data_IF_864431421998
#
_entry.id   IF_864431421998
#
_cell.length_a   1.000
_cell.length_b   1.000
_cell.length_c   1.000
_cell.angle_alpha   90.00
_cell.angle_beta   90.00
_cell.angle_gamma   90.00
#
_symmetry.space_group_name_H-M   'P 1'
#
loop_
_entity.id
_entity.type
_entity.pdbx_description
1 polymer ?
#
# COMPACT_ATOMS: atom_id res chain seq x y z
N UNK A 1 26.35 -6.42 17.40
CA UNK A 1 25.76 -7.18 17.92
C UNK A 1 25.31 -6.90 19.12
N UNK A 2 24.26 -6.48 19.98
CA UNK A 2 24.54 -6.44 21.34
C UNK A 2 24.09 -8.10 21.53
N UNK A 3 24.84 -8.69 22.28
CA UNK A 3 24.69 -9.87 23.48
C UNK A 3 23.50 -9.68 24.18
N UNK A 4 22.58 -10.16 24.35
CA UNK A 4 21.30 -10.01 24.94
C UNK A 4 21.39 -11.18 25.86
N UNK A 5 22.02 -10.49 27.29
CA UNK A 5 22.17 -11.10 28.09
C UNK A 5 20.98 -11.51 29.27
N UNK A 6 20.85 -12.80 29.24
CA UNK A 6 19.58 -12.71 30.41
C UNK A 6 20.28 -12.12 31.63
N UNK A 7 19.31 -10.62 31.97
CA UNK A 7 19.54 -10.21 33.01
C UNK A 7 18.29 -10.56 34.54
N UNK A 8 18.59 -11.16 35.47
CA UNK A 8 17.92 -11.89 36.57
C UNK A 8 16.93 -10.62 37.20
N UNK A 9 16.05 -10.87 37.83
CA UNK A 9 15.20 -9.69 38.58
C UNK A 9 15.90 -9.29 39.55
N UNK A 10 16.38 -10.00 40.02
CA UNK A 10 17.54 -9.22 41.54
C UNK A 10 18.83 -8.15 40.21
N UNK A 11 18.98 -8.53 39.86
CA UNK A 11 19.91 -7.89 39.16
C UNK A 11 19.92 -6.54 38.41
N UNK A 12 18.27 -6.61 37.97
CA UNK A 12 17.38 -5.66 37.52
C UNK A 12 16.91 -4.78 38.79
N UNK A 13 16.84 -5.45 40.02
CA UNK A 13 16.14 -4.39 40.96
C UNK A 13 17.63 -3.64 41.34
N UNK A 14 18.44 -4.20 41.59
CA UNK A 14 20.21 -3.41 41.38
C UNK A 14 20.35 -2.04 40.96
N UNK A 15 20.05 -2.46 39.39
CA UNK A 15 20.40 -1.12 38.46
C UNK A 15 19.15 -0.44 39.07
N UNK A 16 18.36 -0.47 38.49
CA UNK A 16 17.13 0.81 39.08
C UNK A 16 17.48 1.05 40.40
N UNK A 17 17.78 0.71 41.25
CA UNK A 17 17.87 1.21 43.19
C UNK A 17 19.31 2.06 43.13
N UNK A 18 20.15 1.66 41.42
CA UNK A 18 21.46 2.43 41.20
C UNK A 18 20.92 3.88 40.09
N UNK A 19 20.13 3.97 39.98
CA UNK A 19 19.64 4.81 38.97
C UNK A 19 20.22 4.74 37.85
N UNK A 20 20.37 3.30 37.26
CA UNK A 20 20.82 3.35 35.89
C UNK A 20 19.72 3.06 35.02
N UNK A 21 19.63 3.40 33.95
CA UNK A 21 18.29 3.85 32.84
C UNK A 21 18.47 2.30 32.41
N UNK A 22 17.01 2.24 32.34
CA UNK A 22 16.93 0.21 31.64
C UNK A 22 16.89 0.59 30.23
N UNK A 23 17.02 1.74 29.33
CA UNK A 23 17.03 2.03 28.21
C UNK A 23 18.46 2.68 28.16
N UNK A 24 19.46 2.11 26.87
CA UNK A 24 20.67 3.08 27.00
C UNK A 24 20.13 4.59 26.07
N UNK A 25 20.74 5.73 26.26
CA UNK A 25 20.47 6.88 25.46
C UNK A 25 20.55 6.49 23.83
N UNK A 26 21.31 5.93 23.40
CA UNK A 26 21.07 5.03 22.12
C UNK A 26 19.97 4.77 21.41
N UNK A 27 19.28 3.63 22.22
CA UNK A 27 18.03 3.12 22.11
C UNK A 27 16.97 3.86 22.03
N UNK A 28 17.17 5.29 22.99
CA UNK A 28 16.26 6.24 22.75
C UNK A 28 16.17 7.00 21.40
N UNK A 29 17.39 7.33 21.04
CA UNK A 29 18.05 8.14 19.91
C UNK A 29 17.27 7.14 18.94
N UNK A 30 17.55 5.52 18.63
CA UNK A 30 16.97 5.27 17.33
C UNK A 30 15.26 5.42 17.58
N UNK A 31 14.98 5.12 18.71
CA UNK A 31 13.49 5.27 18.78
C UNK A 31 13.24 6.24 18.42
N UNK A 32 13.56 7.57 18.61
CA UNK A 32 13.15 9.02 18.37
C UNK A 32 13.51 9.37 16.81
N UNK A 33 14.25 8.81 16.42
CA UNK A 33 14.61 8.51 14.76
C UNK A 33 13.75 7.80 14.36
N UNK A 34 13.41 6.59 14.88
CA UNK A 34 12.34 5.49 13.84
C UNK A 34 10.81 6.12 14.00
N UNK A 35 10.38 6.90 15.25
CA UNK A 35 9.20 8.02 15.45
C UNK A 35 9.44 9.02 14.40
N UNK A 36 10.38 10.00 13.96
CA UNK A 36 10.17 11.02 13.43
C UNK A 36 10.23 10.49 11.87
N UNK A 37 10.50 9.09 11.68
CA UNK A 37 10.87 8.50 10.19
C UNK A 37 9.31 8.24 10.16
N UNK A 38 8.58 7.56 11.03
CA UNK A 38 6.97 7.21 10.86
C UNK A 38 6.19 8.20 10.65
N UNK A 39 6.29 9.37 11.64
CA UNK A 39 5.46 10.53 11.51
C UNK A 39 5.77 11.50 10.07
N UNK A 40 6.54 11.35 9.56
CA UNK A 40 7.30 11.87 8.14
C UNK A 40 6.59 11.18 6.91
N UNK A 41 6.73 9.67 6.92
CA UNK A 41 5.87 8.81 6.04
C UNK A 41 4.66 9.23 5.96
N UNK A 42 3.81 9.40 7.43
CA UNK A 42 2.65 9.59 7.13
C UNK A 42 1.87 10.67 7.09
N UNK A 43 2.82 12.10 6.98
CA UNK A 43 2.33 13.55 6.55
C UNK A 43 2.19 12.96 5.05
N UNK A 44 3.24 12.71 4.44
CA UNK A 44 3.37 12.24 3.15
C UNK A 44 2.19 11.48 2.24
N UNK A 45 1.70 10.38 3.23
CA UNK A 45 0.34 9.55 2.74
C UNK A 45 -0.49 10.52 2.80
N UNK A 46 -0.87 11.10 4.02
CA UNK A 46 -1.96 12.45 4.11
C UNK A 46 -2.01 13.29 3.46
N UNK A 47 -1.06 13.42 2.98
CA UNK A 47 -1.35 14.62 1.34
C UNK A 47 -1.65 13.77 0.31
N UNK A 48 -1.14 12.49 -0.16
CA UNK A 48 -1.20 11.88 -1.21
C UNK A 48 -2.47 11.48 -1.21
N UNK A 49 -3.07 11.11 0.36
CA UNK A 49 -4.58 10.73 0.39
C UNK A 49 -5.42 11.65 -0.23
N UNK A 50 -5.25 13.00 0.65
CA UNK A 50 -6.29 14.33 0.01
C UNK A 50 -6.08 14.48 -1.39
N UNK A 51 -5.12 14.57 -2.12
CA UNK A 51 -5.02 15.11 -3.06
C UNK A 51 -5.20 13.89 -3.90
N UNK A 52 -5.67 12.79 -3.29
CA UNK A 52 -6.48 11.67 -4.33
C UNK A 52 -7.46 11.75 -4.44
N UNK A 53 -8.43 11.86 -3.06
CA UNK A 53 -9.98 12.05 -2.95
C UNK A 53 -9.99 13.55 -3.28
N UNK A 54 -9.75 14.38 -3.17
CA UNK A 54 -9.91 15.48 -4.27
C UNK A 54 -10.06 15.51 -5.60
N UNK A 55 -9.39 14.63 -6.71
CA UNK A 55 -9.39 14.45 -7.59
C UNK A 55 -9.96 12.89 -8.07
N UNK A 56 -11.02 12.58 -7.08
CA UNK A 56 -11.11 11.13 -7.34
C UNK A 56 -12.36 11.02 -8.98
N UNK A 57 -13.30 11.88 -8.88
CA UNK A 57 -13.83 12.35 -10.05
C UNK A 57 -13.11 12.14 -11.15
N UNK A 58 -11.94 12.50 -11.12
CA UNK A 58 -10.87 12.95 -12.35
C UNK A 58 -10.26 11.05 -12.89
N UNK A 59 -9.93 10.40 -11.54
CA UNK A 59 -9.39 9.16 -11.54
C UNK A 59 -10.43 8.34 -11.95
N UNK A 60 -11.87 8.12 -11.81
CA UNK A 60 -12.94 7.74 -11.85
C UNK A 60 -13.43 7.66 -13.67
N UNK A 61 -13.29 8.96 -14.30
CA UNK A 61 -13.49 9.45 -15.48
C UNK A 61 -12.66 8.56 -16.21
N UNK A 62 -11.23 8.24 -15.98
CA UNK A 62 -10.22 7.84 -16.92
C UNK A 62 -9.80 6.47 -16.55
N UNK A 63 -10.45 5.86 -15.68
CA UNK A 63 -10.73 4.45 -14.93
C UNK A 63 -9.77 3.41 -16.03
N UNK A 64 -10.77 3.43 -17.24
CA UNK A 64 -10.32 2.28 -18.21
C UNK A 64 -8.70 2.60 -18.76
N UNK A 65 -8.31 3.58 -18.62
CA UNK A 65 -7.10 4.49 -19.14
C UNK A 65 -6.18 3.83 -18.46
N UNK A 66 -6.17 4.25 -17.03
CA UNK A 66 -5.73 3.76 -15.77
C UNK A 66 -5.88 2.18 -15.84
N UNK A 67 -6.35 1.24 -15.73
CA UNK A 67 -6.26 0.08 -16.37
C UNK A 67 -5.74 -0.94 -17.08
N UNK A 68 -5.60 0.28 -18.21
CA UNK A 68 -5.25 -0.50 -19.38
C UNK A 68 -3.65 -0.32 -19.45
N UNK A 69 -3.01 0.93 -18.67
CA UNK A 69 -1.67 1.74 -18.69
C UNK A 69 -0.84 0.62 -17.36
N UNK A 70 0.16 0.05 -17.58
CA UNK A 70 -0.01 -0.91 -16.21
C UNK A 70 0.89 0.05 -15.35
N UNK A 71 1.81 1.61 -15.96
CA UNK A 71 2.41 2.78 -15.09
C UNK A 71 1.24 2.83 -14.09
N UNK A 72 0.14 3.39 -14.38
CA UNK A 72 -0.63 3.62 -13.74
C UNK A 72 -1.35 2.82 -12.40
N UNK A 73 -1.85 1.69 -13.68
CA UNK A 73 -2.07 0.58 -12.65
C UNK A 73 -1.69 0.04 -11.46
N UNK A 74 -0.06 0.48 -11.72
CA UNK A 74 0.52 -0.31 -10.11
C UNK A 74 1.46 0.21 -9.62
N UNK A 75 0.52 1.89 -9.42
CA UNK A 75 0.74 2.83 -8.52
C UNK A 75 0.20 2.31 -6.91
N UNK A 76 1.04 2.54 -5.99
CA UNK A 76 0.71 2.20 -4.61
C UNK A 76 -0.63 3.03 -4.09
N UNK A 77 -1.47 2.38 -3.40
CA UNK A 77 -2.77 2.81 -2.97
C UNK A 77 -2.98 1.79 -1.93
N UNK A 78 -1.98 1.72 -1.15
CA UNK A 78 -2.12 1.00 0.28
C UNK A 78 -3.23 1.55 1.70
N UNK A 79 -2.38 3.01 1.41
CA UNK A 79 -3.40 4.32 2.08
C UNK A 79 -4.34 4.74 1.85
N UNK A 80 -4.95 4.13 0.55
CA UNK A 80 -6.27 4.84 -0.14
C UNK A 80 -7.81 4.12 0.56
N UNK A 81 -7.73 3.00 0.82
CA UNK A 81 -8.59 2.24 1.87
C UNK A 81 -8.07 1.65 2.81
N UNK A 82 -9.11 1.95 3.64
CA UNK A 82 -8.55 1.52 5.24
C UNK A 82 -9.91 0.64 5.56
N UNK A 83 -9.46 -0.34 6.74
CA UNK A 83 -10.58 -0.94 7.29
C UNK A 83 -9.88 -2.09 8.61
N UNK A 84 -10.59 -2.66 8.99
CA UNK A 84 -10.35 -3.59 10.39
C UNK A 84 -11.55 -4.14 10.93
N UNK A 85 -11.45 -5.40 11.03
CA UNK A 85 -12.33 -6.39 12.58
C UNK A 85 -11.60 -6.57 13.23
N UNK A 86 -13.26 -6.90 14.61
CA UNK A 86 -12.54 -6.88 15.96
C UNK A 86 -11.95 -8.67 15.62
N UNK A 87 -10.92 -8.85 16.44
CA UNK A 87 -10.40 -10.12 16.83
C UNK A 87 -9.72 -10.25 14.64
N UNK A 88 -9.59 -9.97 13.88
CA UNK A 88 -8.52 -9.90 12.66
C UNK A 88 -7.60 -8.73 12.37
N UNK A 89 -8.16 -7.48 13.40
CA UNK A 89 -6.91 -6.81 13.55
C UNK A 89 -7.21 -5.54 11.94
N UNK A 90 -6.33 -4.91 11.74
CA UNK A 90 -6.53 -3.69 10.58
C UNK A 90 -6.51 -4.84 9.31
N UNK A 91 -7.12 -4.31 8.10
CA UNK A 91 -7.28 -5.18 6.93
C UNK A 91 -5.56 -4.76 6.18
N UNK A 92 -4.90 -5.75 5.95
CA UNK A 92 -3.81 -6.08 5.72
C UNK A 92 -3.60 -5.27 4.42
N UNK A 93 -3.37 -4.29 3.74
CA UNK A 93 -3.31 -3.26 2.38
C UNK A 93 -1.42 -3.86 2.05
N UNK A 94 -0.31 -4.17 2.67
CA UNK A 94 0.51 -4.32 2.43
C UNK A 94 1.60 -5.87 2.76
N UNK A 95 1.94 -6.05 2.18
CA UNK A 95 2.60 -7.33 2.51
C UNK A 95 4.39 -7.27 2.16
N UNK A 96 5.00 -7.62 3.22
CA UNK A 96 6.83 -7.87 3.35
C UNK A 96 6.50 -9.19 2.90
N UNK A 97 7.46 -9.55 1.58
CA UNK A 97 8.06 -10.56 1.46
C UNK A 97 9.44 -10.43 1.53
N UNK A 98 10.12 -11.48 1.83
CA UNK A 98 11.85 -11.36 1.55
C UNK A 98 12.44 -12.31 0.87
N UNK A 99 13.24 -11.83 -0.24
CA UNK A 99 13.34 -12.86 -1.36
C UNK A 99 14.86 -12.54 -1.16
N UNK A 100 15.69 -13.89 -1.03
CA UNK A 100 17.03 -14.31 -1.07
C UNK A 100 18.07 -13.08 -0.37
N UNK A 101 17.15 -12.64 0.89
CA UNK A 101 18.14 -11.36 1.89
C UNK A 101 17.15 -10.15 1.74
N UNK A 102 16.78 -9.62 0.28
CA UNK A 102 15.89 -9.03 0.51
C UNK A 102 14.59 -8.82 0.68
N UNK A 103 14.32 -7.67 1.56
CA UNK A 103 12.54 -7.57 2.09
C UNK A 103 12.00 -7.08 0.81
N UNK A 104 10.82 -6.96 0.25
CA UNK A 104 9.97 -6.46 -0.88
C UNK A 104 8.80 -6.38 -0.37
N UNK A 105 8.61 -5.30 -0.50
CA UNK A 105 6.79 -4.90 0.08
C UNK A 105 6.13 -4.71 -0.76
N UNK A 106 5.04 -5.59 -0.93
CA UNK A 106 4.53 -5.77 -2.37
C UNK A 106 2.59 -5.01 -1.38
N UNK A 107 2.21 -3.79 -2.19
CA UNK A 107 1.24 -2.91 -1.84
C UNK A 107 -0.15 -3.58 -2.53
N UNK A 108 -1.02 -3.05 -2.05
CA UNK A 108 -2.70 -2.92 -2.92
C UNK A 108 -2.36 -2.29 -4.28
N UNK A 109 -2.50 -2.44 -5.12
CA UNK A 109 -2.24 -1.50 -6.38
C UNK A 109 -3.57 -0.49 -6.91
N UNK A 110 -3.39 0.52 -7.23
CA UNK A 110 -4.52 1.56 -7.70
C UNK A 110 -5.61 0.82 -8.57
N UNK A 111 -5.13 -0.10 -9.82
CA UNK A 111 -5.66 -1.16 -10.76
C UNK A 111 -6.59 -1.43 -10.02
N UNK A 112 -6.39 -2.35 -8.94
CA UNK A 112 -6.70 -3.44 -8.41
C UNK A 112 -7.68 -2.85 -7.49
N UNK A 113 -7.91 -1.44 -6.92
CA UNK A 113 -8.44 -0.96 -6.22
C UNK A 113 -9.67 -0.13 -6.86
N UNK A 114 -9.66 0.20 -8.24
CA UNK A 114 -10.27 0.61 -8.50
C UNK A 114 -11.54 -0.12 -9.26
N UNK A 115 -10.99 -1.89 -9.35
CA UNK A 115 -11.73 -2.87 -9.54
C UNK A 115 -12.62 -2.97 -8.80
N UNK A 116 -11.92 -3.08 -7.37
CA UNK A 116 -12.80 -3.45 -6.01
C UNK A 116 -14.08 -2.82 -5.97
N UNK A 117 -13.70 -1.27 -6.22
CA UNK A 117 -15.05 -0.36 -6.48
C UNK A 117 -15.93 -0.21 -7.46
N UNK A 118 -15.38 -1.39 -8.46
CA UNK A 118 -16.88 -1.34 -9.12
C UNK A 118 -18.23 -2.20 -8.84
N UNK A 119 -17.76 -3.26 -7.97
CA UNK A 119 -18.39 -4.28 -7.17
C UNK A 119 -19.51 -3.34 -6.35
N UNK A 120 -20.50 -3.92 -6.26
CA UNK A 120 -21.74 -3.28 -5.86
C UNK A 120 -21.68 -3.28 -4.61
N UNK A 121 -21.01 -4.25 -3.70
CA UNK A 121 -20.51 -3.81 -2.39
C UNK A 121 -19.62 -2.87 -1.96
N UNK A 122 -19.23 -1.97 -2.65
CA UNK A 122 -18.36 -0.91 -2.60
C UNK A 122 -18.90 0.46 -2.77
N UNK A 123 -20.00 0.55 -3.41
CA UNK A 123 -20.59 1.72 -4.48
C UNK A 123 -22.24 1.89 -3.42
N UNK A 124 -21.89 3.06 -2.84
CA UNK A 124 -23.51 3.41 -2.21
C UNK A 124 -23.62 4.88 -2.66
N UNK A 125 -25.05 4.87 -2.63
CA UNK A 125 -25.95 5.74 -3.69
C UNK A 125 -25.75 7.30 -3.13
N UNK A 126 -25.04 8.23 -3.52
CA UNK A 126 -25.29 9.75 -2.55
C UNK A 126 -26.66 10.42 -2.76
N UNK A 127 -26.76 11.35 -2.08
CA UNK A 127 -27.86 12.26 -2.09
C UNK A 127 -27.59 13.53 -3.42
N UNK A 128 -26.57 13.60 -3.88
CA UNK A 128 -26.63 14.04 -4.94
C UNK A 128 -27.01 13.18 -6.10
N UNK A 129 -27.29 12.27 -6.38
CA UNK A 129 -27.17 11.39 -7.64
C UNK A 129 -25.86 10.69 -7.94
N UNK A 130 -25.09 11.04 -6.96
CA UNK A 130 -23.73 10.34 -8.13
C UNK A 130 -23.72 8.91 -7.09
N UNK A 131 -22.55 8.38 -7.26
CA UNK A 131 -21.95 6.98 -6.80
C UNK A 131 -20.79 6.88 -5.78
N UNK A 132 -20.99 7.15 -4.35
CA UNK A 132 -19.55 7.23 -3.90
C UNK A 132 -19.06 5.64 -3.68
N UNK A 133 -17.92 5.75 -3.05
CA UNK A 133 -16.92 4.42 -3.16
C UNK A 133 -16.64 4.36 -1.79
N UNK A 134 -16.69 3.09 -1.13
CA UNK A 134 -16.47 3.10 -0.28
C UNK A 134 -14.94 3.31 0.18
N UNK A 135 -14.13 3.78 1.39
CA UNK A 135 -12.71 3.84 1.40
C UNK A 135 -12.78 3.74 3.00
N UNK A 136 -13.43 3.27 3.63
CA UNK A 136 -13.32 2.99 5.40
C UNK A 136 -14.46 1.78 5.40
N UNK A 137 -13.95 0.19 6.40
CA UNK A 137 -14.79 -0.33 7.29
C UNK A 137 -14.72 -1.04 7.97
N UNK A 138 -15.22 -0.95 9.19
CA UNK A 138 -15.14 -1.42 10.37
C UNK A 138 -16.06 -2.59 10.25
N UNK A 139 -15.92 -3.66 11.22
CA UNK A 139 -16.99 -4.91 11.64
C UNK A 139 -16.25 -6.10 12.87
N UNK A 140 -16.94 -6.87 12.56
CA UNK A 140 -17.08 -8.23 13.15
C UNK A 140 -16.74 -9.39 12.33
N UNK A 141 -15.54 -10.63 12.06
CA UNK A 141 -15.81 -11.45 11.34
C UNK A 141 -17.31 -12.33 11.72
N UNK A 142 -17.28 -12.35 12.78
CA UNK A 142 -18.36 -13.26 13.86
C UNK A 142 -19.93 -13.06 13.82
N UNK A 143 -19.92 -11.82 14.23
CA UNK A 143 -21.65 -11.23 13.76
C UNK A 143 -21.54 -10.89 12.57
N UNK A 144 -20.54 -10.64 11.81
CA UNK A 144 -20.80 -10.44 10.26
C UNK A 144 -20.59 -8.51 10.30
N UNK A 145 -21.56 -8.11 11.40
CA UNK A 145 -21.97 -6.53 11.06
C UNK A 145 -20.82 -5.76 10.70
N UNK A 146 -20.73 -4.44 9.95
CA UNK A 146 -19.99 -4.04 9.19
C UNK A 146 -20.70 -2.37 9.16
N UNK A 147 -19.87 -1.61 9.72
CA UNK A 147 -19.89 -0.18 9.66
C UNK A 147 -19.27 0.02 8.54
N UNK A 148 -19.68 0.92 7.69
CA UNK A 148 -18.81 1.54 6.49
C UNK A 148 -18.66 2.86 6.42
N UNK A 149 -17.73 3.47 5.89
CA UNK A 149 -17.83 5.51 5.53
C UNK A 149 -17.40 5.22 3.72
N UNK A 150 -17.88 5.78 2.82
CA UNK A 150 -17.93 5.63 1.58
C UNK A 150 -17.52 7.55 1.28
N UNK A 151 -16.59 7.80 0.04
CA UNK A 151 -16.82 9.30 -0.01
C UNK A 151 -17.19 9.29 -1.66
N UNK A 152 -18.13 10.11 -1.59
CA UNK A 152 -18.69 10.69 -3.37
C UNK A 152 -18.13 11.29 -4.08
N UNK A 153 -17.45 11.06 -5.12
CA UNK A 153 -16.41 12.09 -6.03
C UNK A 153 -16.86 13.15 -6.42
N UNK A 154 -18.50 12.86 -6.46
CA UNK A 154 -19.36 14.68 -6.89
C UNK A 154 -19.25 15.60 -6.36
N UNK A 155 -19.97 15.40 -5.03
CA UNK A 155 -19.97 16.53 -3.94
C UNK A 155 -18.81 16.81 -2.64
N UNK A 156 -17.90 15.91 -2.86
CA UNK A 156 -16.44 15.42 -1.84
C UNK A 156 -16.92 15.42 -0.47
N UNK A 157 -18.53 15.28 -0.05
CA UNK A 157 -19.12 14.79 1.14
C UNK A 157 -18.95 13.26 1.71
N UNK A 158 -18.53 12.70 2.70
CA UNK A 158 -18.26 11.45 3.08
C UNK A 158 -19.88 11.40 3.82
N UNK A 159 -20.10 9.91 3.28
CA UNK A 159 -21.47 8.84 4.10
C UNK A 159 -20.88 8.42 5.15
N UNK A 160 -21.19 8.16 6.31
CA UNK A 160 -21.14 7.60 7.55
C UNK A 160 -22.05 6.35 7.53
N UNK A 161 -21.78 5.66 8.41
CA UNK A 161 -22.80 4.42 9.38
C UNK A 161 -23.43 3.46 8.13
N UNK A 162 -22.76 3.07 7.21
CA UNK A 162 -23.21 2.32 6.21
C UNK A 162 -23.17 1.17 7.13
N UNK A 163 -24.23 0.57 7.49
CA UNK A 163 -24.38 -0.60 8.11
C UNK A 163 -25.19 -2.00 7.17
N UNK A 164 -25.79 -1.76 5.94
CA UNK A 164 -26.61 -2.68 5.10
C UNK A 164 -25.68 -3.98 4.53
N UNK A 165 -24.48 -4.04 5.16
CA UNK A 165 -23.48 -5.01 4.56
C UNK A 165 -22.68 -5.69 5.39
N UNK A 166 -22.09 -6.75 4.95
CA UNK A 166 -21.11 -7.97 5.95
C UNK A 166 -20.07 -7.52 5.40
N UNK A 167 -19.46 -7.81 6.99
CA UNK A 167 -17.58 -7.73 7.32
C UNK A 167 -17.17 -8.22 6.37
N UNK A 168 -17.78 -9.53 6.62
CA UNK A 168 -16.76 -10.71 5.38
C UNK A 168 -16.79 -10.50 3.52
N UNK A 169 -17.77 -9.43 3.09
CA UNK A 169 -17.69 -9.01 1.81
C UNK A 169 -16.77 -8.04 1.59
N UNK A 170 -16.23 -7.24 1.98
CA UNK A 170 -15.37 -6.59 1.95
C UNK A 170 -13.76 -6.96 2.38
N UNK A 171 -13.90 -7.21 3.65
CA UNK A 171 -12.66 -7.75 4.32
C UNK A 171 -11.48 -8.79 3.47
N UNK A 172 -12.78 -9.68 2.87
CA UNK A 172 -12.20 -11.00 2.17
C UNK A 172 -11.93 -11.06 0.86
N UNK A 173 -12.82 -10.04 0.10
CA UNK A 173 -12.69 -10.04 -0.78
C UNK A 173 -11.51 -8.80 -1.62
N UNK A 174 -11.10 -7.98 -0.25
CA UNK A 174 -9.87 -6.91 -1.02
C UNK A 174 -8.42 -7.87 -0.39
N UNK A 175 -8.49 -8.77 0.46
CA UNK A 175 -7.85 -9.89 1.39
C UNK A 175 -7.27 -10.70 -0.33
N UNK A 176 -8.41 -11.28 -0.99
CA UNK A 176 -8.14 -11.86 -1.71
C UNK A 176 -7.77 -10.95 -3.10
N UNK A 177 -8.33 -9.90 -3.19
CA UNK A 177 -7.32 -9.46 -4.49
C UNK A 177 -5.99 -8.84 -4.01
N UNK A 178 -5.32 -8.04 -3.15
CA UNK A 178 -4.14 -8.37 -2.18
C UNK A 178 -3.12 -9.88 -2.48
N UNK A 179 -4.26 -10.84 -2.38
CA UNK A 179 -3.33 -12.05 -2.89
C UNK A 179 -2.84 -12.31 -4.16
N UNK A 180 -3.86 -12.46 -5.28
CA UNK A 180 -3.67 -12.35 -6.24
C UNK A 180 -2.60 -11.49 -7.01
N UNK A 181 -2.80 -10.39 -6.62
CA UNK A 181 -1.43 -9.06 -6.77
C UNK A 181 -0.37 -9.58 -6.55
N UNK A 182 0.15 -10.17 -5.12
CA UNK A 182 1.44 -10.89 -4.64
C UNK A 182 1.78 -12.11 -5.70
N UNK A 183 0.66 -12.83 -5.96
CA UNK A 183 0.89 -14.62 -6.63
C UNK A 183 1.38 -13.77 -7.78
N UNK A 184 0.76 -13.01 -8.64
CA UNK A 184 1.61 -12.22 -9.60
C UNK A 184 2.41 -11.87 -10.03
N UNK A 185 2.88 -10.77 -9.12
CA UNK A 185 3.87 -10.45 -9.24
C UNK A 185 5.53 -11.49 -8.68
N UNK A 186 4.97 -12.34 -7.31
CA UNK A 186 5.72 -13.63 -7.13
C UNK A 186 6.77 -14.32 -8.38
N UNK A 187 5.34 -14.79 -9.06
CA UNK A 187 5.71 -15.65 -10.09
C UNK A 187 6.38 -14.46 -11.44
N UNK A 188 6.05 -13.05 -11.71
CA UNK A 188 6.59 -12.15 -12.69
C UNK A 188 8.10 -12.15 -11.90
N UNK A 189 8.50 -11.65 -10.32
CA UNK A 189 9.94 -11.61 -9.60
C UNK A 189 10.69 -12.27 -9.78
N UNK A 190 10.02 -14.12 -9.71
CA UNK A 190 10.95 -15.15 -9.81
C UNK A 190 11.45 -15.94 -11.12
N UNK A 191 10.11 -15.08 -12.34
CA UNK A 191 10.94 -15.62 -13.64
C UNK A 191 11.95 -14.23 -14.06
N UNK A 192 11.91 -13.61 -13.58
CA UNK A 192 12.65 -12.39 -13.86
C UNK A 192 14.12 -12.85 -13.20
N UNK A 193 14.16 -13.15 -12.38
CA UNK A 193 15.44 -13.34 -11.19
C UNK A 193 16.01 -14.47 -12.07
N UNK A 194 15.19 -15.35 -11.87
CA UNK A 194 15.99 -16.92 -12.95
C UNK A 194 16.35 -16.21 -14.22
N UNK A 195 15.64 -15.59 -15.04
CA UNK A 195 16.75 -14.82 -16.07
C UNK A 195 17.60 -13.91 -15.75
N UNK A 196 17.41 -13.07 -14.81
CA UNK A 196 19.12 -12.84 -14.28
C UNK A 196 19.80 -13.31 -14.11
N UNK A 197 19.79 -14.76 -12.90
CA UNK A 197 20.82 -15.60 -12.65
C UNK A 197 21.38 -16.35 -13.62
N UNK A 198 20.43 -16.92 -15.27
CA UNK A 198 21.08 -17.30 -15.96
C UNK A 198 22.21 -16.39 -17.04
N UNK A 199 21.39 -15.00 -16.95
CA UNK A 199 22.99 -13.89 -17.88
C UNK A 199 23.74 -13.74 -17.07
N UNK A 200 23.43 -13.98 -15.60
CA UNK A 200 24.70 -13.96 -14.74
C UNK A 200 25.51 -14.97 -14.92
N UNK A 201 25.21 -16.32 -14.87
CA UNK A 201 26.11 -17.19 -14.81
C UNK A 201 26.95 -17.26 -16.03
N UNK A 202 26.21 -16.52 -17.38
CA UNK A 202 27.19 -16.45 -19.04
C UNK A 202 28.05 -15.24 -18.46
N UNK A 203 28.21 -14.19 -17.90
CA UNK A 203 28.47 -13.06 -17.88
C UNK A 203 30.00 -14.01 -16.63
N UNK A 204 29.71 -14.52 -15.62
CA UNK A 204 30.77 -15.23 -15.35
C UNK A 204 31.47 -16.45 -15.89
N UNK A 205 30.72 -16.88 -16.63
CA UNK A 205 31.43 -18.06 -17.50
C UNK A 205 32.65 -17.09 -18.32
N UNK A 206 32.08 -15.78 -18.80
CA UNK A 206 33.02 -15.23 -19.32
C UNK A 206 34.08 -14.74 -19.54
N UNK A 207 34.37 -14.71 -18.10
CA UNK A 207 35.46 -14.43 -17.40
C UNK A 207 35.79 -12.70 -16.62
N UNK A 208 34.24 -12.03 -17.13
CA UNK A 208 34.49 -10.75 -17.47
C UNK A 208 33.69 -10.27 -15.84
N UNK A 209 33.81 -10.78 -14.91
CA UNK A 209 33.22 -10.33 -14.11
C UNK A 209 33.61 -11.10 -12.17
N UNK A 210 34.28 -10.55 -11.14
CA UNK A 210 34.45 -10.96 -9.54
C UNK A 210 33.10 -10.75 -9.22
N UNK A 211 32.21 -11.36 -9.12
CA UNK A 211 31.23 -11.31 -7.95
C UNK A 211 30.32 -9.93 -8.53
N UNK A 212 29.09 -10.96 -8.90
CA UNK A 212 28.23 -9.67 -8.75
C UNK A 212 26.47 -10.56 -8.20
N UNK A 213 25.99 -9.59 -7.24
CA UNK A 213 24.92 -10.15 -6.83
C UNK A 213 23.74 -9.75 -7.70
N UNK A 214 22.66 -11.03 -7.79
CA UNK A 214 21.87 -11.24 -9.07
C UNK A 214 21.19 -9.61 -9.33
N UNK A 215 21.33 -9.39 -8.31
CA UNK A 215 20.01 -7.29 -8.01
C UNK A 215 20.74 -6.72 -9.02
N UNK A 216 21.44 -6.47 -9.45
CA UNK A 216 22.03 -5.63 -10.11
C UNK A 216 21.27 -5.73 -11.60
N UNK A 217 20.75 -6.53 -12.02
CA UNK A 217 20.44 -6.95 -13.25
C UNK A 217 19.08 -6.46 -13.05
N UNK A 218 18.31 -6.63 -12.23
CA UNK A 218 16.65 -6.36 -11.82
C UNK A 218 16.41 -5.50 -12.26
N UNK A 219 15.29 -4.87 -13.14
CA UNK A 219 14.52 -3.72 -13.60
C UNK A 219 13.33 -3.46 -13.47
N UNK A 220 12.76 -2.78 -12.72
CA UNK A 220 11.14 -2.86 -13.00
C UNK A 220 10.77 -2.08 -14.25
N UNK A 221 9.22 -2.85 -14.40
CA UNK A 221 8.92 -2.93 -15.79
C UNK A 221 8.82 -1.24 -16.32
N UNK A 222 8.66 -0.32 -15.48
CA UNK A 222 8.47 1.13 -15.76
C UNK A 222 9.15 2.15 -15.04
N UNK A 223 8.80 3.47 -15.37
CA UNK A 223 9.35 4.41 -14.50
C UNK A 223 8.22 4.52 -14.17
N UNK A 224 8.85 4.95 -12.55
CA UNK A 224 8.63 5.45 -11.58
C UNK A 224 7.17 5.99 -11.75
N UNK A 225 5.72 5.92 -11.25
CA UNK A 225 4.62 6.67 -11.31
C UNK A 225 4.21 6.87 -10.07
N UNK A 226 3.79 8.08 -9.81
CA UNK A 226 2.56 8.28 -7.53
C UNK A 226 1.77 9.00 -8.51
N UNK A 227 0.98 9.20 -7.79
CA UNK A 227 -0.21 9.33 -7.35
C UNK A 227 -0.40 10.69 -8.19
N UNK A 228 0.73 11.79 -8.23
CA UNK A 228 0.37 13.02 -7.76
C UNK A 228 0.88 13.60 -9.68
N UNK A 229 2.32 13.13 -10.39
CA UNK A 229 2.55 12.55 -11.56
C UNK A 229 0.71 11.80 -12.14
N UNK A 230 0.17 11.01 -11.75
CA UNK A 230 -0.99 10.37 -12.67
C UNK A 230 -1.62 11.48 -13.05
N UNK A 231 -2.26 12.27 -11.26
CA UNK A 231 -2.98 13.48 -11.39
C UNK A 231 -2.62 14.43 -12.59
N UNK A 232 -1.14 14.92 -12.42
CA UNK A 232 -0.81 15.86 -13.55
C UNK A 232 -0.86 15.55 -15.33
N UNK A 233 -0.68 14.55 -15.39
CA UNK A 233 -0.75 13.84 -16.68
C UNK A 233 -2.22 13.45 -16.77
N UNK A 234 -3.53 13.43 -15.97
CA UNK A 234 -4.51 13.03 -16.34
C UNK A 234 -5.18 14.93 -16.56
N UNK A 235 -4.65 15.53 -15.91
CA UNK A 235 -5.44 17.28 -16.16
C UNK A 235 -4.72 17.39 -16.94
N UNK A 236 -3.51 17.54 -17.70
CA UNK A 236 -2.32 17.59 -18.89
C UNK A 236 -3.58 17.53 -19.79
N UNK A 237 -3.94 15.89 -19.82
CA UNK A 237 -4.73 15.45 -21.03
C UNK A 237 -6.40 16.18 -21.11
N UNK A 238 -6.88 16.68 -20.23
CA UNK A 238 -8.34 16.69 -20.25
C UNK A 238 -7.99 18.42 -20.67
N UNK A 239 -7.41 19.00 -20.05
CA UNK A 239 -6.25 20.36 -20.90
C UNK A 239 -6.13 20.32 -22.41
N UNK A 240 -5.83 19.34 -22.72
CA UNK A 240 -5.52 19.27 -24.23
C UNK A 240 -7.05 18.80 -25.16
N UNK A 241 -7.64 18.25 -24.97
CA UNK A 241 -9.10 17.70 -24.84
C UNK A 241 -9.95 18.78 -25.14
N UNK A 242 -9.93 19.40 -23.91
CA UNK A 242 -10.93 20.91 -24.23
C UNK A 242 -10.70 21.72 -25.17
N UNK A 243 -8.97 21.91 -25.05
CA UNK A 243 -8.54 23.10 -26.30
C UNK A 243 -8.85 22.50 -27.41
N UNK A 244 -8.93 21.26 -28.06
CA UNK A 244 -8.82 21.04 -29.43
C UNK A 244 -10.60 21.02 -29.69
N UNK A 245 -11.40 21.09 -29.04
CA UNK A 245 -12.79 21.34 -29.12
C UNK A 245 -13.20 22.78 -29.32
N UNK A 246 -12.69 23.81 -29.39
CA UNK A 246 -12.41 25.32 -30.16
C UNK A 246 -11.49 25.48 -31.36
#
# INVERSE_FOLDING_TARGET
MSETHHESFAELYRRLKAGIPLVSGEQEQEKAARDAQADFMKGQQERKYKLFYDNLDLVLRHKDEILANPRYANIDAHYLIGGGGCWVGSLPTVRRLNFAGTTVSISLKLGTLLLAWEESQFRVECECGAVAVVRHFVGSPLSGGCYATAFCPSCKKEIHGIGDRRFGSFFWFLQTKLAEDIGTFAKDFVARWTLAESENEKRVAAGNFRDPRPGVCFRGDCAPCDIESLIHDLRLKEFRETGRTH
#
